data_IF_613658516671
#
_entry.id   IF_613658516671
#
_cell.length_a   1.000
_cell.length_b   1.000
_cell.length_c   1.000
_cell.angle_alpha   90.00
_cell.angle_beta   90.00
_cell.angle_gamma   90.00
#
_symmetry.space_group_name_H-M   'P 1'
#
loop_
_entity.id
_entity.type
_entity.pdbx_description
1 polymer ?
#
# COMPACT_ATOMS: atom_id res chain seq x y z
N UNK A 1 -5.67 23.86 23.89
CA UNK A 1 -4.47 23.40 22.65
C UNK A 1 -4.02 22.52 22.39
N UNK A 2 -4.47 21.17 21.53
CA UNK A 2 -3.81 19.73 21.54
C UNK A 2 -2.99 19.59 20.07
N UNK A 3 -1.86 20.23 19.77
CA UNK A 3 -1.48 20.04 18.44
C UNK A 3 -1.00 18.36 18.16
N UNK A 4 -2.06 18.10 17.37
CA UNK A 4 -2.20 16.93 16.60
C UNK A 4 -0.60 16.47 16.08
N UNK A 5 -0.14 15.71 16.76
CA UNK A 5 1.08 15.32 16.26
C UNK A 5 0.92 14.38 14.56
N UNK A 6 0.82 14.94 13.83
CA UNK A 6 1.13 14.37 12.64
C UNK A 6 2.30 13.66 12.41
N UNK A 7 2.38 11.86 12.61
CA UNK A 7 3.44 11.15 12.40
C UNK A 7 3.53 10.67 10.92
N UNK A 8 4.70 11.63 10.93
CA UNK A 8 5.04 11.57 9.52
C UNK A 8 5.64 9.87 9.63
N UNK A 9 4.75 8.86 9.50
CA UNK A 9 5.51 7.38 9.53
C UNK A 9 6.23 7.70 7.74
N UNK A 10 6.97 7.71 7.42
CA UNK A 10 7.64 7.11 6.01
C UNK A 10 7.08 5.78 5.57
N UNK A 11 5.93 6.25 4.66
CA UNK A 11 6.16 5.06 3.98
C UNK A 11 6.55 4.16 3.34
N UNK A 12 7.12 3.26 4.03
CA UNK A 12 7.95 2.00 3.67
C UNK A 12 8.15 1.37 1.70
N UNK A 13 8.59 1.63 1.01
CA UNK A 13 8.55 1.31 -0.29
C UNK A 13 9.35 0.45 -0.62
N UNK A 14 9.42 -0.63 -1.39
CA UNK A 14 10.46 -2.03 -1.89
C UNK A 14 10.63 -1.80 -3.47
N UNK A 15 11.43 -2.52 -4.33
CA UNK A 15 11.78 -3.14 -5.11
C UNK A 15 10.42 -4.11 -5.91
N UNK A 16 10.18 -3.99 -7.34
CA UNK A 16 9.75 -5.06 -7.53
C UNK A 16 9.97 -6.37 -7.81
N UNK A 17 11.02 -6.63 -7.57
CA UNK A 17 11.82 -7.81 -7.35
C UNK A 17 11.86 -8.10 -5.44
N UNK A 18 11.80 -7.73 -4.55
CA UNK A 18 11.72 -7.62 -3.00
C UNK A 18 10.07 -7.69 -2.86
N UNK A 19 9.27 -7.27 -3.89
CA UNK A 19 8.21 -7.07 -3.82
C UNK A 19 7.29 -8.95 -4.07
N UNK A 20 8.25 -9.69 -5.19
CA UNK A 20 8.10 -11.12 -5.70
C UNK A 20 8.53 -11.86 -4.79
N UNK A 21 9.73 -11.64 -4.30
CA UNK A 21 9.51 -12.69 -2.69
C UNK A 21 8.93 -12.45 -1.78
N UNK A 22 8.44 -11.16 -1.24
CA UNK A 22 7.46 -11.40 0.23
C UNK A 22 6.41 -11.60 -0.26
N UNK A 23 5.58 -11.67 -1.36
CA UNK A 23 4.31 -12.32 -1.54
C UNK A 23 4.55 -13.48 -2.49
N UNK A 24 5.88 -14.16 -2.80
CA UNK A 24 5.69 -15.67 -3.78
C UNK A 24 5.13 -15.09 -4.60
N UNK A 25 4.90 -14.05 -5.66
CA UNK A 25 4.44 -14.46 -7.08
C UNK A 25 5.49 -13.71 -7.99
N UNK A 26 4.97 -13.83 -9.10
CA UNK A 26 5.70 -13.45 -10.42
C UNK A 26 5.89 -12.41 -10.54
N UNK A 27 6.46 -11.60 -11.48
CA UNK A 27 7.23 -10.03 -12.05
C UNK A 27 5.77 -10.02 -12.48
N UNK A 28 5.22 -10.69 -13.20
CA UNK A 28 3.85 -10.69 -14.18
C UNK A 28 3.02 -10.16 -12.91
N UNK A 29 2.84 -11.17 -11.79
CA UNK A 29 1.34 -11.03 -11.56
C UNK A 29 1.67 -9.34 -10.79
N UNK A 30 2.57 -8.79 -9.99
CA UNK A 30 3.21 -7.87 -9.32
C UNK A 30 2.54 -6.80 -10.71
N UNK A 31 3.15 -7.12 -11.54
CA UNK A 31 2.42 -6.09 -13.13
C UNK A 31 1.06 -5.90 -12.97
N UNK A 32 0.79 -7.01 -13.51
CA UNK A 32 -0.80 -7.17 -13.37
C UNK A 32 -1.89 -6.33 -12.16
N UNK A 33 -0.72 -6.59 -11.00
CA UNK A 33 -1.81 -5.63 -9.73
C UNK A 33 -1.64 -4.10 -10.24
N UNK A 34 -0.22 -3.87 -10.42
CA UNK A 34 0.06 -2.60 -10.93
C UNK A 34 -1.12 -1.87 -11.60
N UNK A 35 -1.13 -2.44 -12.81
CA UNK A 35 -2.18 -2.16 -13.52
C UNK A 35 -3.41 -2.29 -13.24
N UNK A 36 -3.96 -3.17 -12.36
CA UNK A 36 -5.56 -3.04 -12.19
C UNK A 36 -5.10 -2.41 -10.79
N UNK A 37 -4.50 -0.93 -10.34
CA UNK A 37 -4.68 -0.66 -8.95
C UNK A 37 -4.62 -1.33 -7.79
N UNK A 38 -4.51 -2.34 -7.69
CA UNK A 38 -4.50 -3.04 -6.42
C UNK A 38 -3.54 -3.00 -5.79
N UNK A 39 -2.36 -2.68 -5.87
CA UNK A 39 -1.16 -1.91 -5.47
C UNK A 39 -0.87 -0.64 -5.41
N UNK A 40 -0.37 0.27 -4.26
CA UNK A 40 0.16 1.48 -4.63
C UNK A 40 1.50 1.46 -4.64
N UNK A 41 2.17 2.46 -5.48
CA UNK A 41 3.13 2.58 -6.17
C UNK A 41 3.76 3.78 -6.36
N UNK A 42 5.64 4.32 -6.27
CA UNK A 42 5.57 5.68 -7.00
C UNK A 42 6.58 5.24 -8.29
N UNK A 43 6.59 5.92 -8.96
CA UNK A 43 8.43 6.47 -9.74
C UNK A 43 9.22 7.32 -9.28
N UNK A 44 10.22 6.73 -8.89
CA UNK A 44 11.69 7.50 -8.92
C UNK A 44 11.75 8.54 -10.33
N UNK A 45 12.87 9.31 -9.84
CA UNK A 45 13.00 10.55 -11.08
C UNK A 45 13.81 9.31 -12.42
N UNK A 46 14.41 8.46 -11.74
CA UNK A 46 15.31 7.40 -12.70
C UNK A 46 14.51 6.18 -13.16
N UNK A 47 13.05 6.31 -13.32
CA UNK A 47 11.49 5.56 -13.77
C UNK A 47 11.53 4.28 -13.19
N UNK A 48 12.64 3.49 -12.04
CA UNK A 48 12.04 2.97 -11.23
C UNK A 48 10.77 2.72 -10.90
N UNK A 49 10.21 1.67 -10.60
CA UNK A 49 9.00 1.50 -9.64
C UNK A 49 8.88 0.94 -8.17
N UNK A 50 8.62 1.72 -7.36
CA UNK A 50 8.89 1.51 -6.13
C UNK A 50 7.07 1.49 -5.53
N UNK A 51 6.63 0.14 -4.78
CA UNK A 51 5.43 -0.20 -4.41
C UNK A 51 5.49 -0.19 -2.93
N UNK A 52 4.56 0.26 -2.81
CA UNK A 52 4.40 0.55 -1.20
C UNK A 52 3.90 -0.80 0.04
N UNK A 53 4.68 -1.47 0.93
CA UNK A 53 4.67 -2.36 1.38
C UNK A 53 3.44 -2.39 2.52
N UNK A 54 2.38 -1.88 2.65
CA UNK A 54 1.54 -1.66 3.06
C UNK A 54 0.57 -1.92 2.67
N UNK A 55 0.24 -1.36 0.96
CA UNK A 55 -0.42 -1.75 -0.09
C UNK A 55 -0.23 -3.69 -0.80
N UNK A 56 0.96 -4.09 -0.35
CA UNK A 56 1.29 -5.48 -0.84
C UNK A 56 0.55 -6.87 -0.61
N UNK A 57 -0.26 -6.80 0.79
CA UNK A 57 -0.67 -7.84 1.06
C UNK A 57 -2.28 -7.62 0.25
N UNK A 58 -2.39 -9.00 -0.05
CA UNK A 58 -4.13 -8.71 -0.34
C UNK A 58 -4.69 -9.52 0.83
N UNK A 59 -5.61 -8.60 1.31
CA UNK A 59 -6.90 -9.21 1.90
C UNK A 59 -7.57 -10.58 1.02
N UNK A 60 -7.58 -11.85 1.71
CA UNK A 60 -8.48 -12.80 1.12
C UNK A 60 -9.54 -12.00 0.51
N UNK A 61 -10.53 -10.96 1.04
CA UNK A 61 -11.86 -10.24 0.25
C UNK A 61 -11.47 -9.51 -1.26
N UNK A 62 -10.47 -9.35 -1.36
CA UNK A 62 -10.09 -7.87 -2.64
C UNK A 62 -10.58 -6.90 -1.88
N UNK A 63 -10.60 -6.28 -0.48
CA UNK A 63 -10.99 -5.54 0.38
C UNK A 63 -10.04 -4.63 0.60
N UNK A 64 -9.87 -3.52 0.25
CA UNK A 64 -9.15 -2.74 0.45
C UNK A 64 -8.80 -2.14 1.84
N UNK A 65 -7.61 -2.53 2.97
CA UNK A 65 -7.62 -2.09 4.44
C UNK A 65 -8.56 -1.19 5.11
N UNK A 66 -8.98 -0.43 4.11
CA UNK A 66 -10.04 1.12 4.66
C UNK A 66 -11.31 0.77 4.82
N UNK A 67 -11.54 -0.28 3.94
CA UNK A 67 -13.00 -0.87 4.27
C UNK A 67 -13.17 -1.85 5.47
N UNK A 68 -11.94 -2.37 6.14
CA UNK A 68 -11.88 -3.67 7.31
C UNK A 68 -12.13 -2.71 8.76
N UNK A 69 -11.89 -1.55 8.70
CA UNK A 69 -12.31 -0.46 9.90
C UNK A 69 -13.15 0.75 8.85
N UNK A 70 -14.46 0.53 9.62
CA UNK A 70 -14.96 1.37 9.08
C UNK A 70 -14.06 2.75 10.36
N UNK A 71 -13.26 3.73 10.15
CA UNK A 71 -13.44 4.73 10.94
C UNK A 71 -14.74 5.00 11.85
N UNK A 72 -14.63 4.99 13.21
CA UNK A 72 -16.05 4.49 13.88
C UNK A 72 -16.59 6.17 13.70
N UNK A 73 -17.59 6.40 12.91
CA UNK A 73 -18.17 7.55 12.63
C UNK A 73 -17.96 8.41 14.25
N UNK A 74 -17.16 9.64 14.29
CA UNK A 74 -16.87 10.32 15.12
C UNK A 74 -17.76 11.52 15.29
N UNK A 75 -19.09 11.12 15.20
CA UNK A 75 -20.02 12.09 16.01
C UNK A 75 -20.02 12.37 16.86
N UNK A 76 -19.56 13.56 17.72
CA UNK A 76 -19.43 14.29 18.94
C UNK A 76 -20.29 15.02 18.82
N UNK A 77 -20.93 15.00 19.56
CA UNK A 77 -22.31 15.70 19.92
C UNK A 77 -22.35 17.02 20.46
#
# INVERSE_FOLDING_TARGET
MRATKTMIVDRKTISIMKACELVGVSRRTIYNWIASGKVKYVRTAGGSVRIFVDTLWRDPAGVPKATIWPEPDRKEA
#
